data_IF_294755326572
#
_entry.id   IF_294755326572
#
_cell.length_a   1.000
_cell.length_b   1.000
_cell.length_c   1.000
_cell.angle_alpha   90.00
_cell.angle_beta   90.00
_cell.angle_gamma   90.00
#
_symmetry.space_group_name_H-M   'P 1'
#
loop_
_entity.id
_entity.type
_entity.pdbx_description
1 polymer ?
#
# COMPACT_ATOMS: atom_id res chain seq x y z
N UNK A 1 -13.04 26.36 6.84
CA UNK A 1 -12.54 25.40 8.75
C UNK A 1 -11.34 26.37 9.05
N UNK A 2 -11.58 26.52 10.73
CA UNK A 2 -10.05 26.97 11.17
C UNK A 2 -8.93 25.19 11.38
N UNK A 3 -8.35 25.41 11.05
CA UNK A 3 -7.24 24.35 12.13
C UNK A 3 -7.41 24.29 13.57
N UNK A 4 -7.87 23.22 14.03
CA UNK A 4 -8.36 23.40 15.66
C UNK A 4 -6.70 22.76 16.12
N UNK A 5 -5.35 22.50 15.51
CA UNK A 5 -4.83 22.75 16.41
C UNK A 5 -3.65 24.06 16.42
N UNK A 6 -3.04 24.04 17.85
CA UNK A 6 -2.18 24.89 18.39
C UNK A 6 -0.80 25.23 16.85
N UNK A 7 -0.81 26.75 16.92
CA UNK A 7 0.68 26.31 16.34
C UNK A 7 1.83 26.05 16.79
N UNK A 8 1.70 25.40 17.75
CA UNK A 8 3.05 24.72 18.74
C UNK A 8 2.82 23.20 18.23
N UNK A 9 1.77 22.63 18.08
CA UNK A 9 1.23 21.28 17.44
C UNK A 9 1.32 21.28 16.31
N UNK A 10 1.29 22.24 15.54
CA UNK A 10 1.32 22.31 13.90
C UNK A 10 2.70 22.52 13.41
N UNK A 11 3.74 23.09 14.01
CA UNK A 11 5.32 23.14 13.97
C UNK A 11 5.84 22.22 14.01
N UNK A 12 5.39 21.25 15.50
CA UNK A 12 5.87 19.97 15.84
C UNK A 12 5.76 18.70 14.60
N UNK A 13 4.52 18.85 13.79
CA UNK A 13 4.25 17.99 12.80
C UNK A 13 4.95 17.70 11.68
N UNK A 14 4.46 19.42 11.20
CA UNK A 14 5.68 19.55 10.22
C UNK A 14 6.99 19.30 10.61
N UNK A 15 7.96 19.82 11.62
CA UNK A 15 9.41 19.03 11.83
C UNK A 15 9.10 17.47 11.99
N UNK A 16 8.00 16.76 12.52
CA UNK A 16 8.34 15.16 12.27
C UNK A 16 8.36 14.89 11.24
N UNK A 17 7.15 15.69 10.47
CA UNK A 17 6.72 15.37 9.08
C UNK A 17 8.17 15.31 7.66
N UNK A 18 8.87 16.33 8.01
CA UNK A 18 10.43 16.97 7.44
C UNK A 18 11.60 15.76 8.16
N UNK A 19 11.33 15.57 8.94
CA UNK A 19 12.60 14.31 9.94
C UNK A 19 12.03 12.80 9.09
N UNK A 20 10.87 12.86 8.85
CA UNK A 20 10.22 11.39 8.61
C UNK A 20 11.08 11.17 6.74
N UNK A 21 10.81 12.66 5.73
CA UNK A 21 11.27 12.96 4.62
C UNK A 21 13.09 11.50 4.57
N UNK A 22 14.21 12.12 5.90
CA UNK A 22 15.28 11.77 5.85
C UNK A 22 15.72 10.52 6.04
N UNK A 23 14.70 9.58 7.00
CA UNK A 23 14.68 8.33 7.42
C UNK A 23 14.73 7.37 6.63
N UNK A 24 13.41 7.60 5.65
CA UNK A 24 13.01 6.75 4.86
C UNK A 24 14.40 5.72 3.99
N UNK A 25 14.19 4.22 4.52
CA UNK A 25 15.22 3.63 3.86
C UNK A 25 14.42 2.28 3.29
N UNK A 26 13.29 2.53 3.57
CA UNK A 26 12.42 1.02 2.99
C UNK A 26 12.03 1.42 1.42
N UNK A 27 12.33 1.85 0.68
CA UNK A 27 11.39 1.67 -0.75
C UNK A 27 12.40 0.54 -1.04
N UNK A 28 10.78 -0.38 -2.09
CA UNK A 28 11.05 -1.47 -3.02
C UNK A 28 12.09 -0.71 -4.60
N UNK A 29 13.00 -1.75 -4.47
CA UNK A 29 14.36 -1.71 -5.11
C UNK A 29 13.40 -1.88 -6.68
N UNK A 30 14.20 -1.65 -8.02
CA UNK A 30 13.81 -2.16 -9.16
C UNK A 30 14.09 -3.61 -9.38
N UNK A 31 15.25 -3.95 -8.39
CA UNK A 31 16.08 -5.65 -7.96
C UNK A 31 15.23 -6.38 -7.23
N UNK A 32 14.47 -5.71 -6.37
CA UNK A 32 13.55 -6.40 -5.59
C UNK A 32 11.78 -6.82 -6.53
N UNK A 33 12.02 -6.08 -6.98
CA UNK A 33 11.03 -6.17 -8.03
C UNK A 33 10.87 -7.53 -9.11
N UNK A 34 12.48 -7.31 -10.10
CA UNK A 34 12.87 -8.27 -11.08
C UNK A 34 13.06 -9.74 -10.58
N UNK A 35 13.56 -9.45 -9.24
CA UNK A 35 13.79 -10.86 -8.58
C UNK A 35 12.55 -11.69 -8.68
N UNK A 36 11.56 -11.42 -8.78
CA UNK A 36 10.45 -12.23 -8.06
C UNK A 36 9.81 -12.63 -9.66
N UNK A 37 10.13 -12.52 -10.94
CA UNK A 37 9.85 -13.58 -11.71
C UNK A 37 10.93 -14.92 -12.00
N UNK A 38 9.68 -15.80 -12.30
CA UNK A 38 10.32 -17.02 -11.76
C UNK A 38 11.30 -17.84 -10.41
N UNK A 39 10.54 -16.85 -9.97
CA UNK A 39 11.15 -17.11 -8.04
C UNK A 39 10.63 -18.12 -7.07
N UNK A 40 9.72 -18.76 -7.53
CA UNK A 40 9.13 -19.78 -7.08
C UNK A 40 8.08 -21.08 -7.31
N UNK A 41 8.30 -21.91 -7.30
CA UNK A 41 7.75 -23.31 -7.35
C UNK A 41 6.15 -23.22 -6.69
N UNK A 42 4.84 -23.19 -7.73
CA UNK A 42 3.42 -23.62 -7.00
C UNK A 42 4.08 -24.64 -5.53
N UNK A 43 4.32 -25.93 -5.81
CA UNK A 43 4.21 -27.21 -5.13
C UNK A 43 5.14 -26.86 -3.68
N UNK A 44 5.92 -25.41 -3.80
CA UNK A 44 6.59 -24.99 -2.55
C UNK A 44 5.76 -24.35 -1.44
N UNK A 45 4.68 -23.72 -1.86
CA UNK A 45 3.59 -23.36 -1.34
C UNK A 45 3.08 -24.38 0.06
N UNK A 46 2.97 -23.37 0.85
CA UNK A 46 2.01 -23.99 2.44
C UNK A 46 0.96 -23.52 2.29
N UNK A 47 -0.11 -23.83 2.33
CA UNK A 47 -1.91 -23.32 2.63
C UNK A 47 -2.03 -23.43 3.52
N UNK A 48 -2.67 -22.67 4.35
CA UNK A 48 -2.85 -22.97 5.68
C UNK A 48 -3.94 -22.95 6.15
N UNK A 49 -4.88 -24.27 6.80
CA UNK A 49 -6.21 -24.19 7.18
C UNK A 49 -6.60 -25.20 5.82
N UNK A 50 -8.07 -25.02 5.39
CA UNK A 50 -8.33 -24.91 3.91
C UNK A 50 -8.26 -24.23 2.93
N UNK A 51 -7.11 -23.32 3.57
CA UNK A 51 -6.96 -22.35 1.99
C UNK A 51 -6.50 -22.88 1.07
N UNK A 52 -7.27 -22.39 -0.32
CA UNK A 52 -6.86 -23.17 -1.49
C UNK A 52 -6.09 -22.57 -1.97
N UNK A 53 -5.40 -22.67 -3.58
CA UNK A 53 -4.87 -21.95 -4.36
C UNK A 53 -5.89 -20.82 -5.11
N UNK A 54 -7.03 -21.26 -5.15
CA UNK A 54 -7.83 -20.09 -6.10
C UNK A 54 -7.90 -19.01 -4.62
N UNK A 55 -8.39 -19.08 -3.14
CA UNK A 55 -8.10 -18.44 -1.96
C UNK A 55 -6.66 -17.30 -2.68
N UNK A 56 -5.53 -18.04 -2.41
CA UNK A 56 -4.40 -17.81 -2.70
C UNK A 56 -4.35 -16.84 -3.58
N UNK A 57 -5.00 -16.97 -4.90
CA UNK A 57 -4.79 -16.12 -5.83
C UNK A 57 -5.72 -14.84 -5.87
N UNK A 58 -7.14 -15.19 -5.07
CA UNK A 58 -7.78 -13.84 -5.01
C UNK A 58 -7.48 -13.04 -3.57
N UNK A 59 -6.73 -13.64 -2.83
CA UNK A 59 -5.57 -12.73 -2.09
C UNK A 59 -4.48 -11.71 -2.48
N UNK A 60 -4.12 -12.19 -3.01
CA UNK A 60 -2.85 -11.46 -4.17
C UNK A 60 -3.44 -10.77 -4.95
N UNK A 61 -4.68 -10.92 -5.89
CA UNK A 61 -5.30 -9.87 -6.21
C UNK A 61 -5.94 -8.94 -5.77
N UNK A 62 -6.70 -9.01 -4.43
CA UNK A 62 -7.11 -8.21 -3.87
C UNK A 62 -6.00 -7.30 -3.04
N UNK A 63 -4.99 -7.64 -2.41
CA UNK A 63 -3.63 -6.58 -2.57
C UNK A 63 -3.00 -6.03 -3.63
N UNK A 64 -3.28 -6.67 -4.76
CA UNK A 64 -2.62 -5.61 -6.37
C UNK A 64 -3.63 -4.67 -6.63
N UNK A 65 -4.97 -4.91 -6.13
CA UNK A 65 -6.18 -3.75 -6.50
C UNK A 65 -5.56 -2.49 -5.54
N UNK A 66 -5.52 -2.83 -4.30
CA UNK A 66 -5.68 -1.88 -3.10
C UNK A 66 -4.50 -1.08 -3.48
N UNK A 67 -3.21 -1.69 -3.35
CA UNK A 67 -2.34 -1.19 -3.39
C UNK A 67 -1.98 -0.12 -5.06
N UNK A 68 -2.90 -0.51 -5.98
CA UNK A 68 -2.99 0.38 -7.16
C UNK A 68 -3.64 1.74 -7.04
N UNK A 69 -4.79 1.62 -5.35
CA UNK A 69 -5.55 2.60 -5.59
C UNK A 69 -4.61 3.83 -4.67
N UNK A 70 -3.62 3.78 -4.31
CA UNK A 70 -2.58 4.81 -3.58
C UNK A 70 -3.02 6.52 -4.17
N UNK A 71 -3.24 6.68 -5.52
CA UNK A 71 -3.32 8.03 -6.02
C UNK A 71 -4.78 8.69 -5.33
N UNK A 72 -6.10 7.31 -5.66
CA UNK A 72 -6.46 8.01 -4.60
C UNK A 72 -7.02 8.25 -2.87
N UNK A 73 -6.35 6.84 -2.65
CA UNK A 73 -5.75 7.83 -1.12
C UNK A 73 -5.29 9.44 -1.01
N UNK A 74 -4.00 9.34 -1.47
CA UNK A 74 -3.33 10.27 -1.60
C UNK A 74 -4.28 11.75 -2.37
N UNK A 75 -5.30 11.84 -2.86
CA UNK A 75 -5.49 12.46 -2.97
C UNK A 75 -6.97 13.25 -1.97
N UNK A 76 -7.45 12.06 -1.10
CA UNK A 76 -7.99 12.43 -0.31
C UNK A 76 -7.37 13.10 0.98
N UNK A 77 -6.20 12.42 1.50
CA UNK A 77 -5.33 13.35 2.49
C UNK A 77 -4.89 14.49 1.67
N UNK A 78 -4.45 15.00 0.66
CA UNK A 78 -4.32 16.37 0.46
C UNK A 78 -5.76 17.19 0.53
N UNK A 79 -6.69 16.82 -0.54
CA UNK A 79 -7.86 17.37 0.26
C UNK A 79 -8.40 18.19 1.63
N UNK A 80 -8.37 17.10 2.63
CA UNK A 80 -8.06 17.25 3.88
C UNK A 80 -7.04 18.27 4.05
N UNK A 81 -5.86 18.33 3.74
CA UNK A 81 -4.29 19.04 4.66
C UNK A 81 -5.06 20.31 3.91
N UNK A 82 -5.16 20.42 2.42
CA UNK A 82 -5.99 21.67 1.95
C UNK A 82 -7.14 22.80 2.89
N UNK A 83 -8.12 21.83 3.29
CA UNK A 83 -9.29 22.57 4.08
C UNK A 83 -8.95 22.92 4.90
N UNK A 84 -7.82 21.47 5.54
CA UNK A 84 -7.93 22.07 7.32
C UNK A 84 -6.22 23.07 7.63
N UNK A 85 -5.51 23.74 6.44
CA UNK A 85 -4.16 24.30 6.09
C UNK A 85 -3.35 23.31 7.37
N UNK A 86 -3.11 21.54 6.98
CA UNK A 86 -2.16 20.96 7.85
C UNK A 86 -1.13 20.93 6.76
N UNK A 87 -0.32 21.57 6.34
CA UNK A 87 0.97 21.40 5.43
C UNK A 87 1.91 20.22 5.71
N UNK A 88 1.58 19.58 7.16
CA UNK A 88 2.38 18.74 7.71
C UNK A 88 2.02 17.18 6.89
N UNK A 89 0.46 17.21 6.93
CA UNK A 89 -0.02 16.24 6.11
C UNK A 89 0.40 15.90 4.69
N UNK A 90 0.40 17.17 3.99
CA UNK A 90 0.84 17.09 2.13
C UNK A 90 2.09 16.76 2.29
N UNK A 91 3.00 17.34 3.32
CA UNK A 91 4.48 17.43 3.36
C UNK A 91 4.58 15.75 3.27
N UNK A 92 4.02 15.08 4.16
CA UNK A 92 3.78 13.24 4.61
C UNK A 92 3.45 12.93 3.39
N UNK A 93 2.47 12.63 3.09
CA UNK A 93 1.87 12.11 1.86
C UNK A 93 2.75 12.16 0.25
N UNK A 94 3.02 13.42 0.33
CA UNK A 94 3.76 13.80 -0.98
C UNK A 94 4.94 12.85 -1.10
N UNK A 95 5.42 13.14 0.19
CA UNK A 95 7.43 13.45 0.43
C UNK A 95 7.83 12.28 0.65
N UNK A 96 6.84 11.22 1.23
CA UNK A 96 7.26 9.96 2.18
C UNK A 96 6.19 9.02 1.69
N UNK A 97 5.16 9.10 1.68
CA UNK A 97 3.91 7.90 1.67
C UNK A 97 3.93 7.43 0.45
N UNK A 98 3.41 8.58 -0.41
CA UNK A 98 3.21 8.04 -1.82
C UNK A 98 4.27 7.59 -2.46
N UNK A 99 5.47 8.24 -2.41
CA UNK A 99 6.77 7.22 -3.25
C UNK A 99 6.93 5.99 -2.65
N UNK A 100 6.79 5.43 -0.94
CA UNK A 100 6.75 4.52 -0.87
C UNK A 100 5.56 3.78 -1.38
N UNK A 101 4.45 4.04 -1.74
CA UNK A 101 3.57 3.18 -1.76
C UNK A 101 3.47 2.71 -3.79
N UNK A 102 4.34 3.56 -4.66
CA UNK A 102 4.00 3.22 -5.69
C UNK A 102 4.93 2.05 -6.63
N UNK A 103 5.65 1.32 -5.74
CA UNK A 103 6.32 0.17 -5.98
C UNK A 103 5.31 -0.99 -5.06
N UNK A 104 4.46 -1.02 -4.39
CA UNK A 104 3.93 -2.26 -3.67
C UNK A 104 3.09 -3.06 -4.14
N UNK A 105 2.34 -2.48 -5.58
CA UNK A 105 1.33 -3.06 -6.44
C UNK A 105 2.61 -4.65 -7.26
N UNK A 106 3.48 -4.19 -7.98
CA UNK A 106 4.20 -4.86 -8.77
C UNK A 106 4.30 -6.27 -8.28
N UNK A 107 5.17 -6.62 -6.54
CA UNK A 107 5.23 -7.54 -6.28
C UNK A 107 3.72 -8.72 -6.62
N UNK A 108 3.06 -8.40 -5.98
CA UNK A 108 1.59 -9.14 -6.23
C UNK A 108 1.86 -8.90 -7.75
N UNK A 109 1.53 -8.17 -8.52
CA UNK A 109 1.66 -8.15 -10.31
C UNK A 109 2.43 -9.55 -10.68
N UNK A 110 3.58 -9.66 -9.88
CA UNK A 110 4.37 -10.94 -11.23
C UNK A 110 4.40 -12.29 -10.13
N UNK A 111 3.56 -12.05 -8.86
CA UNK A 111 2.97 -13.43 -7.78
C UNK A 111 1.83 -13.91 -8.99
N UNK A 112 1.07 -13.20 -9.09
CA UNK A 112 -0.04 -13.74 -10.35
C UNK A 112 0.39 -13.87 -11.52
N UNK A 113 1.84 -13.51 -12.06
CA UNK A 113 2.22 -14.16 -13.56
C UNK A 113 2.46 -15.44 -13.29
N UNK A 114 3.21 -15.50 -12.08
CA UNK A 114 3.61 -16.88 -12.24
C UNK A 114 2.30 -17.74 -11.81
N UNK A 115 1.13 -17.58 -11.54
CA UNK A 115 0.14 -18.71 -11.66
C UNK A 115 -0.82 -18.40 -13.08
N UNK A 116 -0.10 -17.96 -14.09
CA UNK A 116 -0.23 -17.83 -15.05
C UNK A 116 -0.82 -16.39 -16.15
N UNK A 117 -1.24 -15.60 -14.98
CA UNK A 117 -2.05 -14.49 -15.53
C UNK A 117 -1.04 -13.33 -16.59
N UNK A 118 -1.55 -12.76 -17.43
CA UNK A 118 -0.53 -12.19 -18.10
C UNK A 118 -0.97 -10.64 -18.08
N UNK A 119 0.28 -10.05 -17.78
CA UNK A 119 0.62 -8.32 -17.62
C UNK A 119 -1.17 -7.78 -18.06
N UNK A 120 -1.03 -8.05 -19.26
CA UNK A 120 -2.63 -7.39 -20.06
C UNK A 120 -3.62 -7.90 -19.47
N UNK A 121 -3.78 -9.07 -18.91
CA UNK A 121 -5.09 -8.98 -17.95
C UNK A 121 -4.66 -8.67 -16.33
N UNK A 122 -3.98 -8.22 -16.29
CA UNK A 122 -3.85 -7.54 -14.33
C UNK A 122 -3.82 -6.04 -14.89
N UNK A 123 -3.07 -5.30 -15.84
CA UNK A 123 -3.49 -4.36 -15.75
C UNK A 123 -4.91 -3.95 -16.30
N UNK A 124 -5.59 -4.53 -17.48
CA UNK A 124 -7.01 -4.24 -17.35
C UNK A 124 -8.02 -4.55 -16.01
N UNK A 125 -7.50 -5.49 -14.97
CA UNK A 125 -8.23 -5.38 -13.83
C UNK A 125 -8.06 -4.31 -13.04
N UNK A 126 -6.73 -3.91 -12.82
CA UNK A 126 -5.74 -2.53 -12.35
C UNK A 126 -7.09 -1.67 -12.81
N UNK A 127 -6.97 -1.36 -14.40
CA UNK A 127 -7.69 -0.07 -14.68
C UNK A 127 -9.40 -0.28 -14.40
N UNK A 128 -10.00 -1.25 -14.38
CA UNK A 128 -11.56 -1.51 -14.26
C UNK A 128 -11.72 -1.10 -12.62
N UNK A 129 -10.99 -1.41 -11.81
CA UNK A 129 -10.76 -1.20 -10.16
C UNK A 129 -10.95 0.59 -10.14
N UNK A 130 -9.74 0.80 -10.84
CA UNK A 130 -9.98 2.12 -10.65
C UNK A 130 -10.70 3.25 -11.30
N UNK A 131 -11.72 3.02 -12.26
CA UNK A 131 -12.83 3.08 -12.87
C UNK A 131 -13.94 2.63 -12.21
N UNK A 132 -14.01 1.92 -11.26
CA UNK A 132 -15.50 1.61 -10.35
C UNK A 132 -14.63 2.26 -9.11
N UNK A 133 -13.96 2.36 -8.28
CA UNK A 133 -13.67 3.26 -7.01
C UNK A 133 -13.74 4.58 -7.76
N UNK A 134 -14.64 5.39 -6.71
CA UNK A 134 -14.65 6.78 -6.47
C UNK A 134 -14.11 6.66 -4.85
N UNK A 135 -13.02 6.87 -4.53
CA UNK A 135 -12.61 6.76 -2.79
C UNK A 135 -12.78 8.20 -2.55
N UNK A 136 -13.01 9.18 -2.95
CA UNK A 136 -13.44 10.85 -2.44
C UNK A 136 -14.57 10.66 -1.84
N UNK A 137 -15.63 9.61 -3.09
CA UNK A 137 -17.37 10.36 -2.37
C UNK A 137 -17.46 8.67 -1.71
N UNK A 138 -16.73 7.80 -1.48
CA UNK A 138 -17.31 7.14 -0.95
C UNK A 138 -16.11 7.05 1.37
N UNK A 139 -15.68 8.17 1.12
CA UNK A 139 -14.36 8.32 2.10
C UNK A 139 -15.46 9.15 3.51
N UNK A 140 -16.45 8.00 4.19
CA UNK A 140 -17.27 8.20 5.41
C UNK A 140 -16.37 8.74 6.33
N UNK A 141 -14.95 8.16 6.77
CA UNK A 141 -14.37 8.45 7.72
C UNK A 141 -14.17 10.48 8.17
N UNK A 142 -14.53 11.49 7.18
CA UNK A 142 -14.61 12.67 7.26
C UNK A 142 -13.03 13.03 6.52
N UNK A 143 -12.68 14.22 6.81
CA UNK A 143 -11.57 15.21 5.72
C UNK A 143 -10.83 15.63 6.95
N UNK A 144 -10.83 15.84 8.36
CA UNK A 144 -9.94 15.64 9.20
C UNK A 144 -8.84 15.47 9.91
N UNK A 145 -7.73 16.06 9.94
CA UNK A 145 -6.26 15.43 9.33
C UNK A 145 -6.12 14.18 10.36
N UNK A 146 -6.96 13.91 11.60
CA UNK A 146 -6.60 13.32 12.90
C UNK A 146 -7.58 12.02 12.45
N UNK A 147 -8.46 12.06 11.70
CA UNK A 147 -9.42 11.21 11.05
C UNK A 147 -8.89 10.69 9.98
N UNK A 148 -7.70 11.39 9.11
CA UNK A 148 -7.61 10.47 8.07
C UNK A 148 -6.06 10.05 8.52
N UNK A 149 -5.24 10.15 9.40
CA UNK A 149 -4.01 9.75 9.66
C UNK A 149 -4.59 8.89 10.25
N UNK A 150 -5.49 8.39 11.50
CA UNK A 150 -6.12 7.01 12.20
C UNK A 150 -6.71 6.47 11.15
N UNK A 151 -7.38 6.63 10.31
CA UNK A 151 -7.89 5.80 9.15
C UNK A 151 -6.54 5.08 8.53
N UNK A 152 -5.62 6.18 8.11
CA UNK A 152 -4.24 5.59 7.36
C UNK A 152 -3.56 4.50 7.99
N UNK A 153 -3.43 4.72 9.69
CA UNK A 153 -2.86 4.12 10.77
C UNK A 153 -3.41 2.59 10.84
N UNK A 154 -4.42 2.64 11.03
CA UNK A 154 -5.21 1.24 10.97
C UNK A 154 -5.03 0.35 9.30
N UNK A 155 -5.23 0.65 8.85
CA UNK A 155 -5.18 0.60 7.15
C UNK A 155 -3.43 -0.53 7.36
N UNK A 156 -2.61 0.68 7.49
CA UNK A 156 -1.22 0.00 7.78
C UNK A 156 -1.10 -0.87 8.35
N UNK A 157 -1.51 -0.76 9.44
CA UNK A 157 -1.60 -2.43 10.77
C UNK A 157 -2.34 -3.75 10.07
N UNK A 158 -3.34 -3.32 9.23
CA UNK A 158 -4.33 -4.18 8.53
C UNK A 158 -3.33 -4.86 7.38
N UNK A 159 -2.71 -4.28 6.94
CA UNK A 159 -2.04 -4.67 5.12
C UNK A 159 -0.83 -5.17 5.42
N UNK A 160 -0.07 -4.93 6.73
CA UNK A 160 1.28 -5.63 7.33
C UNK A 160 1.16 -6.86 8.26
N UNK A 161 -0.28 -6.77 8.39
CA UNK A 161 -0.40 -8.42 8.75
C UNK A 161 -1.17 -8.92 8.20
N UNK A 162 -1.68 -8.50 6.91
CA UNK A 162 -1.89 -9.19 5.77
C UNK A 162 -1.15 -9.40 4.86
N UNK A 163 0.13 -9.22 4.99
CA UNK A 163 1.08 -9.35 4.15
C UNK A 163 2.34 -10.13 4.77
N UNK A 164 2.48 -10.35 6.32
CA UNK A 164 2.96 -11.56 6.66
C UNK A 164 2.29 -12.58 6.77
N UNK A 165 0.97 -12.37 6.62
CA UNK A 165 0.05 -13.82 6.53
C UNK A 165 0.76 -14.53 5.16
N UNK A 166 -0.05 -13.20 3.69
CA UNK A 166 1.08 -13.81 2.44
C UNK A 166 2.01 -14.20 2.74
N UNK A 167 3.11 -14.09 3.33
CA UNK A 167 4.89 -14.26 3.50
C UNK A 167 4.81 -15.82 4.02
N UNK A 168 4.01 -16.31 5.05
CA UNK A 168 4.06 -17.24 5.60
C UNK A 168 3.49 -18.76 4.32
N UNK A 169 3.08 -18.44 3.35
CA UNK A 169 2.50 -18.96 2.31
C UNK A 169 3.69 -19.17 1.54
N UNK A 170 5.14 -19.07 1.09
CA UNK A 170 6.18 -18.94 0.66
C UNK A 170 7.68 -19.76 1.27
N UNK A 171 8.40 -20.30 0.88
CA UNK A 171 9.31 -20.87 1.53
C UNK A 171 10.16 -19.81 2.28
N UNK A 172 11.07 -20.13 3.21
CA UNK A 172 11.42 -19.36 4.11
C UNK A 172 12.12 -18.38 3.67
N UNK A 173 13.37 -18.59 2.23
CA UNK A 173 14.52 -18.37 1.94
C UNK A 173 14.16 -17.64 0.48
N UNK A 174 12.79 -17.96 0.09
CA UNK A 174 12.15 -17.29 -1.33
C UNK A 174 11.68 -16.03 -1.69
N UNK A 175 12.50 -15.68 -2.85
CA UNK A 175 12.74 -13.71 -2.93
C UNK A 175 10.70 -13.55 -2.69
N UNK A 176 9.75 -14.06 -2.87
CA UNK A 176 8.56 -13.46 -3.12
C UNK A 176 8.21 -12.90 -1.35
N UNK A 177 8.78 -13.90 -0.30
CA UNK A 177 8.58 -13.78 1.09
C UNK A 177 9.89 -12.18 1.54
N UNK A 178 10.93 -12.37 1.08
CA UNK A 178 11.59 -11.23 0.99
C UNK A 178 11.01 -9.88 0.86
N UNK A 179 10.41 -10.07 -0.36
CA UNK A 179 9.92 -8.87 -0.84
C UNK A 179 8.42 -8.05 -0.17
N UNK A 180 7.50 -9.59 -0.09
CA UNK A 180 6.45 -8.87 0.96
C UNK A 180 6.63 -8.53 2.52
N UNK A 181 7.61 -8.91 3.42
CA UNK A 181 8.37 -8.45 4.41
C UNK A 181 8.76 -7.01 3.92
N UNK A 182 8.57 -6.49 2.89
CA UNK A 182 9.04 -4.68 2.64
C UNK A 182 8.01 -4.11 2.23
N UNK A 183 7.03 -4.52 2.04
CA UNK A 183 5.68 -4.16 1.27
C UNK A 183 4.79 -3.89 2.47
#
# INVERSE_FOLDING_TARGET
MKNNLSDHTTKTLNQYANDQLYKSTGFLSEDDSMSLEDSFNRKDLTYIHDFTEEDFINTFKLSMITESLTDQYADTFILGADIYKADWLRTYINGFWVPDELGHTDPHKKILMNFGYSELELDRMLLEAKNQTNYKESHEAGLMPVQLTTFGLFQECITDYWYDLQSSLFPANSNPKKVLLKV
#
